data_IF_258729892869
#
_entry.id   IF_258729892869
#
_cell.length_a   1.000
_cell.length_b   1.000
_cell.length_c   1.000
_cell.angle_alpha   90.00
_cell.angle_beta   90.00
_cell.angle_gamma   90.00
#
_symmetry.space_group_name_H-M   'P 1'
#
loop_
_entity.id
_entity.type
_entity.pdbx_description
1 polymer ?
#
# COMPACT_ATOMS: atom_id res chain seq x y z
N UNK A 1 -3.86 -16.12 -20.68
CA UNK A 1 -3.82 -15.35 -20.13
C UNK A 1 -4.60 -15.21 -19.20
N UNK A 2 -6.33 -14.66 -19.45
CA UNK A 2 -7.49 -14.84 -18.73
C UNK A 2 -7.66 -15.66 -17.75
N UNK A 3 -7.51 -16.92 -18.50
CA UNK A 3 -7.70 -17.92 -17.49
C UNK A 3 -6.48 -18.14 -16.49
N UNK A 4 -5.36 -17.89 -16.42
CA UNK A 4 -4.32 -18.00 -16.01
C UNK A 4 -4.77 -16.57 -14.97
N UNK A 5 -4.72 -15.46 -15.50
CA UNK A 5 -5.20 -14.49 -14.45
C UNK A 5 -6.52 -14.75 -13.05
N UNK A 6 -6.94 -15.53 -13.63
CA UNK A 6 -8.25 -15.80 -12.36
C UNK A 6 -7.68 -16.87 -11.57
N UNK A 7 -7.36 -18.10 -12.05
CA UNK A 7 -6.84 -19.34 -11.28
C UNK A 7 -5.73 -18.74 -10.62
N UNK A 8 -4.40 -18.10 -10.92
CA UNK A 8 -3.36 -17.82 -10.30
C UNK A 8 -4.02 -17.20 -9.04
N UNK A 9 -3.63 -18.03 -7.47
CA UNK A 9 -3.45 -17.07 -6.09
C UNK A 9 -2.65 -16.00 -5.87
N UNK A 10 -3.58 -15.31 -5.79
CA UNK A 10 -2.16 -13.87 -5.03
C UNK A 10 -2.44 -13.05 -3.75
N UNK A 11 -1.59 -12.94 -3.54
CA UNK A 11 -1.36 -11.84 -2.04
C UNK A 11 -1.30 -10.55 -2.32
N UNK A 12 -1.48 -9.42 -1.86
CA UNK A 12 -1.22 -8.56 -1.65
C UNK A 12 -0.80 -7.81 -0.59
N UNK A 13 0.38 -6.86 -0.59
CA UNK A 13 1.25 -6.36 0.27
C UNK A 13 1.15 -5.01 0.17
N UNK A 14 1.17 -4.44 -0.77
CA UNK A 14 0.81 -3.23 -0.75
C UNK A 14 -0.72 -2.14 -1.19
N UNK A 15 -1.54 -2.43 -0.02
CA UNK A 15 -2.93 -2.03 -0.64
C UNK A 15 -3.75 -1.28 0.26
N UNK A 16 -3.92 0.07 0.39
CA UNK A 16 -4.52 1.12 0.91
C UNK A 16 -5.98 0.84 1.62
N UNK A 17 -6.68 0.67 2.87
CA UNK A 17 -8.17 1.02 3.32
C UNK A 17 -9.06 1.92 2.64
N UNK A 18 -8.63 3.17 2.60
CA UNK A 18 -9.19 4.57 2.82
C UNK A 18 -9.25 4.02 0.76
N UNK A 19 -8.18 4.08 0.35
CA UNK A 19 -7.97 3.96 -1.47
C UNK A 19 -8.54 3.40 -1.78
N UNK A 20 -9.41 2.15 -1.41
CA UNK A 20 -10.15 0.94 -1.61
C UNK A 20 -11.77 1.58 -2.17
N UNK A 21 -11.94 2.89 -1.70
CA UNK A 21 -13.65 3.54 -1.41
C UNK A 21 -13.77 4.49 -2.73
N UNK A 22 -14.65 3.70 -3.23
CA UNK A 22 -15.53 3.82 -4.86
C UNK A 22 -16.47 5.34 -4.22
N UNK A 23 -16.86 5.60 -5.50
CA UNK A 23 -16.95 7.00 -5.31
C UNK A 23 -18.23 6.76 -5.00
N UNK A 24 -19.20 5.57 -5.99
CA UNK A 24 -20.71 5.35 -5.04
C UNK A 24 -20.76 5.44 -3.75
N UNK A 25 -19.68 4.73 -2.71
CA UNK A 25 -19.53 3.76 -1.90
C UNK A 25 -19.30 5.70 -0.39
N UNK A 26 -18.54 6.77 -1.63
CA UNK A 26 -18.64 7.85 -0.79
C UNK A 26 -20.14 8.76 -0.45
N UNK A 27 -21.09 8.67 -1.67
CA UNK A 27 -22.25 8.87 -2.22
C UNK A 27 -23.34 8.36 -1.39
N UNK A 28 -23.04 7.53 -0.76
CA UNK A 28 -24.04 7.08 0.22
C UNK A 28 -23.55 7.15 1.48
N UNK A 29 -22.04 7.16 1.52
CA UNK A 29 -21.90 7.70 3.23
C UNK A 29 -22.08 9.70 3.26
N UNK A 30 -21.99 10.26 2.43
CA UNK A 30 -22.57 11.64 2.70
C UNK A 30 -23.20 11.97 0.93
N UNK A 31 -24.13 11.71 1.15
CA UNK A 31 -25.48 12.57 -0.18
C UNK A 31 -25.26 14.05 -0.38
N UNK A 32 -24.89 14.52 0.77
CA UNK A 32 -24.93 16.18 0.48
C UNK A 32 -23.74 16.69 -0.38
N UNK A 33 -22.85 15.43 -1.06
CA UNK A 33 -22.32 15.90 -1.98
C UNK A 33 -22.55 14.89 -3.57
N UNK A 34 -22.61 15.62 -4.77
CA UNK A 34 -22.97 14.95 -5.67
C UNK A 34 -22.35 13.86 -6.26
N UNK A 35 -22.83 12.92 -6.99
CA UNK A 35 -21.84 11.76 -7.44
C UNK A 35 -20.74 12.38 -8.86
N UNK A 36 -20.80 13.39 -9.25
CA UNK A 36 -20.19 14.25 -10.29
C UNK A 36 -18.99 14.64 -9.58
N UNK A 37 -18.80 15.42 -8.27
CA UNK A 37 -17.87 15.81 -7.51
C UNK A 37 -17.34 14.85 -7.12
N UNK A 38 -17.83 13.38 -6.46
CA UNK A 38 -17.12 12.65 -5.94
C UNK A 38 -16.39 11.75 -6.80
N UNK A 39 -16.85 11.78 -7.91
CA UNK A 39 -16.09 10.86 -9.20
C UNK A 39 -14.76 12.13 -10.07
N UNK A 40 -14.88 13.45 -9.61
CA UNK A 40 -14.10 14.44 -9.74
C UNK A 40 -12.91 14.55 -8.50
N UNK A 41 -13.19 14.29 -7.85
CA UNK A 41 -12.15 13.80 -6.74
C UNK A 41 -11.06 12.43 -7.32
N UNK A 42 -11.27 11.32 -8.15
CA UNK A 42 -10.83 10.64 -8.83
C UNK A 42 -9.70 11.38 -9.84
N UNK A 43 -9.60 12.14 -10.06
CA UNK A 43 -8.99 13.40 -11.32
C UNK A 43 -7.57 13.77 -10.76
N UNK A 44 -6.13 13.45 -11.16
CA UNK A 44 -5.36 13.89 -9.89
C UNK A 44 -4.58 14.40 -11.42
N UNK A 45 -3.84 15.45 -11.02
CA UNK A 45 -2.71 16.24 -12.29
C UNK A 45 -1.50 15.93 -11.63
N UNK A 46 -1.23 15.57 -10.36
CA UNK A 46 0.25 15.54 -9.90
C UNK A 46 -0.01 14.74 -8.44
N UNK A 47 0.96 14.22 -7.67
CA UNK A 47 1.07 13.62 -6.46
C UNK A 47 0.64 14.56 -5.70
N UNK A 48 0.94 15.28 -5.19
CA UNK A 48 0.12 16.33 -4.23
C UNK A 48 -1.39 16.72 -4.37
N UNK A 49 -1.86 16.49 -5.56
CA UNK A 49 -3.24 16.72 -6.11
C UNK A 49 -4.22 15.00 -5.51
N UNK A 50 -3.44 14.09 -5.48
CA UNK A 50 -4.10 12.55 -5.20
C UNK A 50 -3.87 12.81 -3.69
N UNK A 51 -2.91 13.12 -2.83
CA UNK A 51 -2.54 12.89 -1.45
C UNK A 51 -3.81 14.53 -0.73
N UNK A 52 -4.10 15.13 -1.62
CA UNK A 52 -5.28 15.89 -1.21
C UNK A 52 -6.78 14.99 -1.35
N UNK A 53 -6.96 14.51 -2.35
CA UNK A 53 -8.11 13.60 -2.83
C UNK A 53 -8.15 12.66 -1.90
N UNK A 54 -6.79 11.91 -1.11
CA UNK A 54 -7.27 11.12 -0.12
C UNK A 54 -7.57 11.43 0.94
N UNK A 55 -6.76 12.46 1.49
CA UNK A 55 -7.50 12.96 2.90
C UNK A 55 -8.85 13.90 2.68
N UNK A 56 -9.12 13.80 1.15
CA UNK A 56 -10.81 14.41 1.42
C UNK A 56 -11.79 13.08 1.33
N UNK A 57 -11.71 11.73 0.63
CA UNK A 57 -11.99 10.48 1.11
C UNK A 57 -11.98 10.11 2.37
N UNK A 58 -10.29 10.44 3.43
CA UNK A 58 -10.43 9.72 4.36
C UNK A 58 -11.60 10.58 5.28
N UNK A 59 -11.96 12.27 4.84
CA UNK A 59 -13.07 12.96 5.81
C UNK A 59 -14.60 12.30 6.12
N UNK A 60 -14.68 11.72 4.62
CA UNK A 60 -15.80 11.08 4.56
C UNK A 60 -16.03 9.66 5.83
N UNK A 61 -15.13 9.17 6.17
CA UNK A 61 -15.41 7.70 7.07
C UNK A 61 -15.00 8.19 8.08
N UNK A 62 -16.33 8.59 8.83
CA UNK A 62 -16.35 9.23 10.25
C UNK A 62 -17.01 8.18 11.91
N UNK A 63 -17.60 7.13 11.11
CA UNK A 63 -17.68 6.08 12.10
C UNK A 63 -16.90 4.65 11.86
N UNK A 64 -16.57 3.98 13.03
CA UNK A 64 -16.72 2.45 12.49
C UNK A 64 -17.12 1.84 12.03
N UNK A 65 -18.50 1.97 11.70
CA UNK A 65 -19.48 1.61 10.26
C UNK A 65 -18.90 1.90 9.04
N UNK A 66 -18.69 3.12 9.05
CA UNK A 66 -17.93 3.78 8.03
C UNK A 66 -16.70 2.61 7.64
N UNK A 67 -16.05 2.54 8.53
CA UNK A 67 -14.82 1.51 8.16
C UNK A 67 -15.17 0.40 8.00
N UNK A 68 -16.30 -0.21 8.38
CA UNK A 68 -16.39 -1.97 8.49
C UNK A 68 -16.80 -1.98 6.93
N UNK A 69 -17.98 -0.85 6.54
CA UNK A 69 -18.37 -0.95 5.27
C UNK A 69 -17.38 -1.22 3.85
N UNK A 70 -16.21 -0.42 4.32
CA UNK A 70 -15.14 -0.35 2.98
C UNK A 70 -14.15 -1.70 3.33
N UNK A 71 -14.03 -2.57 4.60
CA UNK A 71 -13.70 -3.46 4.86
C UNK A 71 -14.34 -4.44 3.67
N UNK A 72 -15.78 -4.75 4.38
CA UNK A 72 -16.40 -5.51 3.51
C UNK A 72 -16.25 -5.49 1.82
N UNK A 73 -16.66 -4.59 1.59
CA UNK A 73 -16.17 -3.58 0.04
C UNK A 73 -14.84 -4.63 -0.92
N UNK A 74 -14.31 -3.75 0.30
CA UNK A 74 -12.43 -4.37 -0.49
C UNK A 74 -12.52 -5.74 -0.57
N UNK A 75 -12.58 -6.74 0.59
CA UNK A 75 -12.54 -7.87 0.48
C UNK A 75 -13.28 -9.02 -0.39
N UNK A 76 -14.69 -8.47 -0.47
CA UNK A 76 -15.20 -8.74 -1.51
C UNK A 76 -14.13 -8.47 -2.76
N UNK A 77 -14.54 -7.73 -3.14
CA UNK A 77 -13.68 -7.39 -4.49
C UNK A 77 -11.79 -8.04 -4.29
N UNK A 78 -11.10 -8.12 -3.66
CA UNK A 78 -10.18 -9.43 -3.51
C UNK A 78 -10.82 -10.51 -3.60
N UNK A 79 -11.86 -10.87 -3.05
CA UNK A 79 -11.77 -12.40 -2.95
C UNK A 79 -12.34 -13.17 -4.32
N UNK A 80 -13.14 -11.70 -5.22
CA UNK A 80 -13.16 -11.67 -7.12
C UNK A 80 -12.01 -11.91 -8.09
N UNK A 81 -11.24 -11.82 -7.41
CA UNK A 81 -9.55 -11.42 -8.35
C UNK A 81 -9.15 -12.71 -7.47
N UNK A 82 -8.93 -13.82 -6.74
CA UNK A 82 -8.12 -15.00 -6.30
C UNK A 82 -7.49 -14.57 -5.94
N UNK A 83 -7.46 -13.67 -4.68
CA UNK A 83 -6.58 -13.30 -3.62
C UNK A 83 -6.88 -14.10 -2.69
N UNK A 84 -5.90 -14.81 -1.61
CA UNK A 84 -5.78 -15.68 -0.46
C UNK A 84 -5.41 -14.63 0.81
N UNK A 85 -4.71 -13.95 -0.01
CA UNK A 85 -3.81 -12.94 2.03
C UNK A 85 -3.82 -11.97 1.01
N UNK A 86 -3.95 -10.82 2.25
CA UNK A 86 -4.12 -9.37 1.86
C UNK A 86 -3.44 -8.83 3.68
N UNK A 87 -2.06 -8.01 3.12
CA UNK A 87 -1.49 -6.77 4.03
C UNK A 87 -2.40 -5.58 3.89
N UNK A 88 -3.29 -5.16 4.39
CA UNK A 88 -3.95 -3.88 4.37
C UNK A 88 -3.78 -2.87 4.89
N UNK A 89 -3.03 -1.68 4.63
CA UNK A 89 -2.50 -0.53 4.79
C UNK A 89 -3.44 0.32 5.45
N UNK A 90 -3.59 0.40 7.09
CA UNK A 90 -5.13 1.42 7.29
C UNK A 90 -3.75 2.80 8.06
N UNK A 91 -4.53 4.03 6.86
CA UNK A 91 -3.26 5.46 7.53
C UNK A 91 -4.28 5.90 9.14
N UNK A 92 -3.76 5.47 10.16
CA UNK A 92 -3.82 5.24 11.43
C UNK A 92 -3.68 6.53 11.81
N UNK A 93 -2.52 7.35 10.76
CA UNK A 93 -2.23 8.61 11.43
C UNK A 93 -3.31 9.71 10.66
N UNK A 94 -4.10 9.75 9.95
CA UNK A 94 -4.86 10.25 9.18
C UNK A 94 -6.13 9.94 10.42
N UNK A 95 -6.91 8.76 10.94
CA UNK A 95 -7.51 8.64 11.99
C UNK A 95 -7.74 9.22 13.36
N UNK A 96 -6.20 9.36 13.35
CA UNK A 96 -5.60 10.10 15.22
C UNK A 96 -5.84 11.49 14.59
N UNK A 97 -5.47 12.13 13.21
CA UNK A 97 -5.27 13.72 12.69
C UNK A 97 -6.92 14.23 13.05
N UNK A 98 -7.79 13.23 12.62
CA UNK A 98 -9.31 13.74 12.78
C UNK A 98 -9.78 14.09 13.91
N UNK A 99 -9.01 13.67 15.47
CA UNK A 99 -9.23 13.43 16.49
C UNK A 99 -10.59 12.32 16.47
N UNK A 100 -10.37 11.17 15.94
CA UNK A 100 -11.15 9.71 15.91
C UNK A 100 -10.19 8.93 16.57
N UNK A 101 -11.27 8.29 18.06
CA UNK A 101 -10.96 7.19 18.77
C UNK A 101 -10.27 5.75 17.94
N UNK A 102 -9.09 5.95 17.93
CA UNK A 102 -8.60 4.42 16.83
C UNK A 102 -9.20 3.08 17.16
N UNK A 103 -9.76 2.58 18.47
CA UNK A 103 -9.69 1.24 18.72
C UNK A 103 -11.00 0.52 18.31
N UNK A 104 -11.78 2.22 18.29
CA UNK A 104 -13.68 0.90 18.12
C UNK A 104 -13.44 1.13 16.75
N UNK A 105 -12.94 1.95 15.64
CA UNK A 105 -12.20 1.96 14.38
C UNK A 105 -11.57 -0.12 13.56
N UNK A 106 -10.75 0.30 14.35
CA UNK A 106 -10.02 -0.94 14.00
C UNK A 106 -10.96 -2.39 14.28
N UNK A 107 -11.52 -2.47 15.41
CA UNK A 107 -12.43 -3.40 16.39
C UNK A 107 -12.97 -3.73 14.60
N UNK A 108 -14.34 -2.49 14.69
CA UNK A 108 -15.01 -2.55 13.38
C UNK A 108 -14.29 -3.17 12.17
N UNK A 109 -13.04 -2.83 11.51
CA UNK A 109 -12.76 -3.30 10.45
C UNK A 109 -11.97 -4.89 10.95
N UNK A 110 -11.91 -5.06 11.78
CA UNK A 110 -11.60 -6.45 12.36
C UNK A 110 -12.78 -7.37 12.03
N UNK A 111 -13.32 -7.28 12.74
CA UNK A 111 -14.62 -7.69 12.50
C UNK A 111 -15.34 -7.99 11.40
N UNK A 112 -15.42 -6.72 10.53
CA UNK A 112 -15.87 -7.08 8.96
C UNK A 112 -14.53 -7.94 8.31
N UNK A 113 -13.86 -7.74 8.53
CA UNK A 113 -12.76 -8.98 7.78
C UNK A 113 -13.13 -10.52 8.55
N UNK A 114 -13.55 -10.28 9.96
CA UNK A 114 -13.58 -12.33 9.70
C UNK A 114 -14.77 -12.79 8.91
N UNK A 115 -15.56 -12.22 7.93
CA UNK A 115 -16.63 -12.25 7.15
C UNK A 115 -16.19 -13.24 5.91
N UNK A 116 -14.80 -12.64 5.48
CA UNK A 116 -13.91 -13.14 4.16
C UNK A 116 -13.40 -14.31 4.39
N UNK A 117 -12.95 -14.74 3.16
CA UNK A 117 -12.06 -15.95 3.05
C UNK A 117 -10.47 -15.60 2.66
N UNK A 118 -10.31 -14.35 2.58
CA UNK A 118 -8.67 -13.16 2.60
C UNK A 118 -8.29 -13.49 3.74
N UNK A 119 -7.32 -14.19 3.94
CA UNK A 119 -6.31 -13.74 5.35
C UNK A 119 -6.19 -13.18 5.44
N UNK A 120 -6.61 -12.07 6.32
CA UNK A 120 -5.96 -10.56 6.13
C UNK A 120 -5.11 -10.19 7.74
N UNK A 121 -4.11 -9.25 7.32
CA UNK A 121 -2.74 -8.85 7.94
C UNK A 121 -3.10 -7.20 8.17
N UNK A 122 -2.50 -6.38 9.01
CA UNK A 122 -2.54 -4.89 8.97
C UNK A 122 -1.34 -4.34 9.23
N UNK A 123 -1.45 -3.23 8.30
CA UNK A 123 -0.11 -2.08 8.45
C UNK A 123 -0.56 -1.73 9.07
N UNK A 124 -0.17 -0.61 10.02
CA UNK A 124 -0.45 1.14 10.28
C UNK A 124 0.29 1.69 10.07
N UNK A 125 -0.74 2.50 9.51
CA UNK A 125 0.90 3.88 8.67
C UNK A 125 0.72 4.74 9.59
N UNK A 126 1.93 5.61 9.46
CA UNK A 126 1.80 7.15 9.98
C UNK A 126 2.12 7.97 8.73
N UNK A 127 1.72 9.17 8.82
CA UNK A 127 2.13 10.13 7.94
C UNK A 127 3.06 10.82 7.62
N UNK A 128 4.13 10.59 7.06
CA UNK A 128 5.75 11.50 7.16
C UNK A 128 4.89 13.09 7.17
N UNK A 129 4.41 14.05 6.92
CA UNK A 129 3.89 15.44 6.96
C UNK A 129 3.73 15.54 8.25
N UNK A 130 3.09 15.06 8.91
CA UNK A 130 2.77 14.69 10.18
C UNK A 130 3.91 14.92 11.44
N UNK A 131 4.97 14.57 10.95
CA UNK A 131 5.75 14.75 11.89
C UNK A 131 5.83 13.36 12.97
N UNK A 132 7.21 13.27 13.80
CA UNK A 132 7.48 12.23 14.51
C UNK A 132 6.82 11.96 15.69
N UNK A 133 6.20 12.92 16.62
CA UNK A 133 4.93 12.84 17.33
C UNK A 133 3.78 11.95 17.01
N UNK A 134 3.24 12.51 15.88
CA UNK A 134 2.62 11.98 15.86
C UNK A 134 2.45 9.94 15.01
N UNK A 135 3.61 10.19 14.42
CA UNK A 135 4.09 9.17 14.21
C UNK A 135 4.54 8.15 15.16
N UNK A 136 4.91 8.13 16.26
CA UNK A 136 4.83 7.37 17.12
C UNK A 136 3.61 7.11 18.44
N UNK A 137 2.95 7.56 17.67
CA UNK A 137 1.53 7.26 18.91
C UNK A 137 1.24 6.30 17.64
N UNK A 138 0.92 6.23 16.65
CA UNK A 138 1.00 5.13 15.04
C UNK A 138 1.55 3.62 16.17
N UNK A 139 3.01 4.27 16.23
CA UNK A 139 3.60 2.67 16.33
C UNK A 139 3.38 2.66 17.86
N UNK A 140 2.67 3.28 18.72
CA UNK A 140 2.38 2.71 20.08
C UNK A 140 1.16 1.57 19.86
N UNK A 141 0.34 2.09 18.96
CA UNK A 141 -1.46 1.93 18.43
C UNK A 141 -0.88 0.50 17.61
N UNK A 142 0.39 0.49 17.36
CA UNK A 142 0.49 -0.72 15.81
C UNK A 142 1.17 -1.71 17.01
N UNK A 143 2.09 -1.41 18.33
CA UNK A 143 2.68 -2.43 18.98
C UNK A 143 1.50 -2.84 20.37
N UNK A 144 0.52 -2.44 20.47
CA UNK A 144 -0.59 -2.59 21.49
C UNK A 144 -1.15 -3.78 20.74
N UNK A 145 -1.60 -3.40 19.22
CA UNK A 145 -2.26 -4.21 18.34
C UNK A 145 -1.79 -5.96 17.52
N UNK A 146 -0.53 -6.05 17.92
CA UNK A 146 -0.09 -7.01 17.46
C UNK A 146 -0.54 -8.59 17.34
N UNK A 147 -0.95 -8.73 18.66
CA UNK A 147 -1.87 -10.10 18.84
C UNK A 147 -3.17 -10.02 18.46
N UNK A 148 -3.54 -8.64 17.61
CA UNK A 148 -4.90 -8.58 16.83
C UNK A 148 -5.15 -8.62 15.62
N UNK A 149 -3.54 -9.06 15.07
CA UNK A 149 -3.13 -8.98 13.39
C UNK A 149 -2.36 -8.21 12.79
N UNK A 150 -2.37 -6.82 13.47
CA UNK A 150 -1.17 -6.24 13.40
C UNK A 150 0.11 -6.66 12.99
N UNK A 151 0.70 -6.98 11.85
CA UNK A 151 2.24 -7.37 11.60
C UNK A 151 3.09 -6.22 11.41
N UNK A 152 2.86 -4.95 10.71
CA UNK A 152 3.73 -4.07 10.87
C UNK A 152 3.47 -2.42 11.40
N UNK A 153 4.45 -1.39 11.16
CA UNK A 153 4.50 -0.02 11.29
C UNK A 153 4.75 -0.15 9.52
N UNK A 154 4.14 0.95 9.47
CA UNK A 154 4.48 1.34 8.00
C UNK A 154 4.24 3.18 7.67
N UNK A 155 5.47 3.38 6.83
CA UNK A 155 5.20 4.86 7.03
C UNK A 155 4.98 5.53 5.18
N UNK A 156 4.14 6.38 5.07
CA UNK A 156 3.58 7.05 3.62
C UNK A 156 3.18 8.32 4.00
N UNK A 157 3.04 8.84 2.51
CA UNK A 157 2.82 10.22 2.16
C UNK A 157 3.69 10.94 1.78
N UNK A 158 4.00 12.44 1.60
CA UNK A 158 4.84 13.02 1.24
C UNK A 158 6.85 12.86 1.44
N UNK A 159 7.45 11.85 0.45
CA UNK A 159 8.58 11.63 1.10
C UNK A 159 9.83 13.15 1.17
N UNK A 160 9.41 13.97 0.20
CA UNK A 160 9.87 15.42 0.35
C UNK A 160 9.86 16.29 1.74
N UNK A 161 8.68 16.18 2.11
CA UNK A 161 8.35 16.82 3.24
C UNK A 161 8.67 16.08 4.83
N UNK A 162 8.69 14.91 4.64
CA UNK A 162 8.78 13.65 5.98
C UNK A 162 9.91 12.63 5.33
N UNK A 163 11.19 12.86 5.68
CA UNK A 163 12.64 12.33 4.98
C UNK A 163 12.83 11.17 5.69
N UNK A 164 12.88 10.11 5.65
CA UNK A 164 12.82 8.54 6.32
C UNK A 164 13.77 9.09 7.85
N UNK A 165 14.58 9.51 7.76
CA UNK A 165 15.88 10.09 8.44
C UNK A 165 15.26 10.35 9.73
N UNK A 166 13.99 11.35 9.52
CA UNK A 166 13.39 11.66 10.70
C UNK A 166 12.72 11.23 11.71
N UNK A 167 12.45 9.36 11.03
CA UNK A 167 11.90 8.62 12.24
C UNK A 167 12.72 7.34 12.47
N UNK A 168 13.88 7.45 12.62
CA UNK A 168 14.54 6.73 13.59
C UNK A 168 14.05 5.99 14.67
N UNK A 169 13.93 6.85 15.82
CA UNK A 169 13.49 6.41 17.04
C UNK A 169 12.03 5.84 17.05
N UNK A 170 11.27 6.43 16.02
CA UNK A 170 9.83 5.76 15.54
C UNK A 170 10.04 4.26 15.11
N UNK A 171 11.12 3.90 14.65
CA UNK A 171 11.10 2.65 13.42
C UNK A 171 11.85 1.74 14.78
N UNK A 172 12.96 2.58 15.41
CA UNK A 172 13.47 1.34 16.53
C UNK A 172 12.53 1.28 17.61
N UNK A 173 11.54 1.72 17.81
CA UNK A 173 10.64 1.45 19.06
C UNK A 173 9.83 0.27 18.13
N UNK A 174 9.05 0.69 17.16
CA UNK A 174 8.17 -0.04 16.46
C UNK A 174 9.43 -1.88 16.07
N UNK A 175 10.06 -1.73 15.83
CA UNK A 175 10.91 -2.86 15.70
C UNK A 175 11.18 -3.49 17.09
N UNK A 176 11.71 -3.09 18.07
CA UNK A 176 11.73 -3.22 19.37
C UNK A 176 10.63 -4.42 20.10
N UNK A 177 9.38 -3.65 19.42
CA UNK A 177 8.40 -4.09 19.85
C UNK A 177 7.98 -5.40 18.97
N UNK A 178 7.99 -5.81 18.15
CA UNK A 178 8.47 -6.96 17.17
C UNK A 178 7.43 -7.00 16.20
N UNK A 179 7.14 -5.51 15.52
CA UNK A 179 6.51 -5.59 14.43
C UNK A 179 7.79 -5.49 13.75
N UNK A 180 7.11 -5.91 12.19
CA UNK A 180 8.00 -5.50 10.62
C UNK A 180 8.01 -4.40 10.97
N UNK A 181 8.71 -4.13 9.68
CA UNK A 181 8.86 -2.50 9.10
C UNK A 181 9.06 -1.73 7.77
N UNK A 182 8.14 -1.20 7.55
CA UNK A 182 7.75 -0.73 6.09
C UNK A 182 7.98 0.35 5.68
N UNK A 183 7.85 0.57 4.60
CA UNK A 183 8.11 2.19 3.82
C UNK A 183 7.71 2.29 2.73
N UNK A 184 7.09 3.16 2.08
CA UNK A 184 7.57 3.98 1.33
C UNK A 184 8.53 4.73 0.64
N UNK A 185 9.45 4.60 -0.32
CA UNK A 185 10.28 5.41 -0.73
C UNK A 185 10.81 4.89 -2.51
N UNK A 186 11.43 5.78 -2.65
CA UNK A 186 11.70 5.66 -3.79
C UNK A 186 11.01 6.15 -4.96
N UNK A 187 9.73 6.40 -4.60
CA UNK A 187 8.66 6.62 -5.88
C UNK A 187 8.75 8.01 -5.73
N UNK A 188 8.52 9.02 -5.06
CA UNK A 188 8.73 10.48 -5.88
C UNK A 188 9.68 10.99 -5.49
N UNK A 189 10.73 10.56 -4.91
CA UNK A 189 12.48 10.82 -4.52
C UNK A 189 12.89 9.79 -5.10
N UNK A 190 14.61 9.74 -5.21
CA UNK A 190 15.61 9.76 -5.60
C UNK A 190 15.90 7.92 -4.78
N UNK A 191 16.97 7.48 -5.33
CA UNK A 191 17.69 6.45 -4.62
C UNK A 191 17.66 6.56 -3.39
N UNK A 192 17.96 7.60 -2.84
CA UNK A 192 18.51 8.47 -1.42
C UNK A 192 17.01 7.75 -0.36
N UNK A 193 16.07 8.17 -0.67
CA UNK A 193 14.96 7.83 0.04
C UNK A 193 15.44 6.56 0.22
N UNK A 194 15.60 5.43 -0.66
CA UNK A 194 14.87 4.02 -0.49
C UNK A 194 16.11 3.64 0.25
N UNK A 195 17.80 4.46 0.37
CA UNK A 195 18.69 3.92 1.51
C UNK A 195 18.62 4.70 3.15
N UNK A 196 17.75 5.73 3.09
CA UNK A 196 17.72 6.41 4.26
C UNK A 196 16.11 5.03 4.64
N UNK A 197 15.24 4.91 4.19
CA UNK A 197 14.11 3.67 4.40
C UNK A 197 14.71 1.93 5.31
N UNK A 198 16.30 2.06 4.37
CA UNK A 198 16.93 0.28 4.62
C UNK A 198 17.18 0.89 5.69
N UNK A 199 18.03 2.21 6.34
CA UNK A 199 18.94 2.54 7.55
C UNK A 199 18.13 2.30 8.33
N UNK A 200 16.27 2.36 8.24
CA UNK A 200 15.46 2.17 9.35
C UNK A 200 15.56 0.98 9.72
N UNK A 201 16.09 0.05 9.31
CA UNK A 201 15.56 -1.73 9.12
C UNK A 201 14.09 -2.30 7.96
N UNK A 202 14.03 -1.33 7.26
CA UNK A 202 12.60 -2.12 6.67
C UNK A 202 12.44 -2.97 5.75
N UNK A 203 11.67 -4.02 5.66
CA UNK A 203 11.82 -5.08 5.53
C UNK A 203 11.40 -5.75 3.86
N UNK A 204 10.70 -4.42 3.19
CA UNK A 204 10.17 -4.52 2.00
C UNK A 204 9.75 -3.23 1.91
N UNK A 205 10.53 -2.30 0.80
CA UNK A 205 10.04 -1.39 0.28
C UNK A 205 8.56 -1.01 -0.93
N UNK A 206 7.67 -0.04 -0.13
CA UNK A 206 6.89 0.48 -0.71
C UNK A 206 7.37 1.22 -2.02
N UNK A 207 6.65 0.91 -3.55
CA UNK A 207 6.91 1.29 -4.56
C UNK A 207 8.62 0.67 -4.90
N UNK A 208 9.51 1.70 -4.42
CA UNK A 208 10.74 1.91 -4.77
C UNK A 208 11.35 1.86 -6.01
N UNK A 209 10.84 2.48 -6.96
CA UNK A 209 11.10 2.92 -8.36
C UNK A 209 12.17 2.52 -8.90
N UNK A 210 13.04 4.32 -8.24
CA UNK A 210 13.95 5.02 -8.00
C UNK A 210 15.46 3.88 -7.81
N UNK A 211 15.01 2.60 -7.42
CA UNK A 211 16.33 1.87 -6.84
C UNK A 211 17.22 1.68 -9.02
N UNK A 212 16.02 1.46 -10.01
CA UNK A 212 17.15 1.56 -11.19
C UNK A 212 17.74 2.39 -11.38
N UNK A 213 18.10 3.55 -10.64
CA UNK A 213 19.46 4.66 -11.36
C UNK A 213 20.31 4.58 -9.93
N UNK A 214 20.73 3.26 -9.35
CA UNK A 214 21.26 3.30 -8.47
C UNK A 214 21.81 1.76 -8.12
N UNK A 215 23.07 1.31 -9.33
CA UNK A 215 23.36 -0.41 -9.33
C UNK A 215 23.98 -1.00 -8.03
N UNK A 216 24.31 0.22 -7.27
CA UNK A 216 24.84 -0.16 -6.00
C UNK A 216 23.36 -0.55 -5.19
N UNK A 217 22.19 0.20 -5.20
CA UNK A 217 21.29 -0.30 -4.04
C UNK A 217 20.53 -1.51 -5.40
N UNK A 218 20.21 -1.63 -6.29
CA UNK A 218 20.01 -2.88 -6.77
C UNK A 218 20.73 -4.10 -6.62
N UNK A 219 21.94 -4.01 -6.32
CA UNK A 219 22.87 -5.36 -5.73
C UNK A 219 22.55 -5.46 -4.65
N UNK A 220 22.63 -4.25 -3.80
CA UNK A 220 22.26 -4.79 -2.31
C UNK A 220 20.49 -5.23 -1.68
N UNK A 221 19.64 -4.84 -2.40
CA UNK A 221 18.09 -5.34 -2.63
C UNK A 221 18.30 -6.80 -2.62
N UNK A 222 19.30 -7.35 -3.99
CA UNK A 222 18.83 -8.47 -4.42
C UNK A 222 19.96 -9.24 -3.21
N UNK A 223 21.26 -9.02 -2.94
CA UNK A 223 21.87 -9.66 -2.34
C UNK A 223 21.66 -9.87 -0.75
N UNK A 224 20.32 -8.68 -0.31
CA UNK A 224 19.50 -8.87 0.99
C UNK A 224 18.26 -9.42 0.60
N UNK A 225 17.72 -9.74 -0.48
CA UNK A 225 16.33 -10.34 -0.87
C UNK A 225 15.26 -9.72 -0.20
N UNK A 226 15.61 -8.17 -0.22
CA UNK A 226 14.30 -7.19 0.00
C UNK A 226 13.71 -6.52 -1.60
N UNK A 227 12.25 -7.00 -1.09
CA UNK A 227 11.31 -7.01 -2.42
C UNK A 227 10.84 -5.30 -2.57
N UNK A 228 10.62 -5.13 -3.76
CA UNK A 228 9.49 -3.43 -4.04
C UNK A 228 8.34 -3.94 -4.59
N UNK A 229 7.47 -3.35 -3.51
CA UNK A 229 5.95 -3.35 -3.80
C UNK A 229 5.51 -2.88 -5.43
N UNK A 230 6.09 -2.81 -5.86
CA UNK A 230 5.71 -2.25 -7.66
C UNK A 230 3.95 -2.36 -7.62
N UNK A 231 3.62 -0.57 -7.85
CA UNK A 231 2.31 -0.53 -8.17
C UNK A 231 2.45 0.31 -9.57
N UNK A 232 2.36 -0.37 -10.49
CA UNK A 232 2.01 0.18 -11.70
C UNK A 232 1.63 1.38 -11.99
N UNK A 233 -0.20 1.12 -12.15
CA UNK A 233 -0.99 1.86 -12.25
C UNK A 233 -1.07 3.56 -11.13
N UNK A 234 -0.73 2.95 -10.35
CA UNK A 234 -0.42 4.21 -9.04
C UNK A 234 0.90 5.06 -9.83
N UNK A 235 1.80 4.61 -9.81
CA UNK A 235 2.87 5.52 -10.17
C UNK A 235 2.80 6.29 -11.59
N UNK A 236 1.62 5.56 -12.59
CA UNK A 236 0.61 6.64 -13.73
C UNK A 236 0.18 7.51 -13.87
N UNK A 237 -0.87 7.19 -12.56
CA UNK A 237 -2.04 8.08 -12.62
C UNK A 237 -1.58 9.05 -11.53
N UNK A 238 -0.41 8.82 -10.40
CA UNK A 238 -0.14 9.65 -9.78
C UNK A 238 1.16 10.73 -10.84
N UNK A 239 1.56 10.28 -11.30
CA UNK A 239 2.49 11.59 -12.73
C UNK A 239 3.95 11.16 -12.13
N UNK A 240 3.89 10.30 -11.07
CA UNK A 240 5.39 9.65 -11.00
C UNK A 240 5.98 9.21 -11.90
N UNK A 241 5.51 8.57 -12.17
CA UNK A 241 5.81 8.00 -14.00
C UNK A 241 4.98 8.28 -14.93
N UNK A 242 5.48 9.73 -16.26
CA UNK A 242 4.91 10.14 -16.87
C UNK A 242 4.29 9.18 -18.36
N UNK A 243 4.37 8.01 -18.63
CA UNK A 243 4.40 7.40 -19.68
C UNK A 243 4.52 6.26 -18.94
N UNK A 244 3.47 5.08 -19.49
CA UNK A 244 4.00 3.73 -19.07
C UNK A 244 4.96 3.00 -20.01
N UNK A 245 5.33 3.31 -21.32
CA UNK A 245 6.48 2.54 -21.27
C UNK A 245 7.51 3.31 -20.66
N UNK A 246 7.46 4.34 -19.88
CA UNK A 246 9.49 4.58 -19.46
C UNK A 246 8.93 3.55 -17.51
N UNK A 247 7.74 3.06 -17.30
CA UNK A 247 7.84 2.27 -16.13
C UNK A 247 8.66 0.91 -15.73
N UNK A 248 9.46 1.68 -14.68
CA UNK A 248 10.69 0.30 -15.30
C UNK A 248 10.82 -0.93 -14.26
N UNK A 249 9.50 -1.69 -14.69
CA UNK A 249 9.30 -2.70 -13.54
C UNK A 249 10.13 -3.47 -14.25
N UNK A 250 9.91 -3.65 -15.34
CA UNK A 250 10.81 -4.72 -16.36
C UNK A 250 12.07 -5.12 -16.31
N UNK A 251 12.79 -3.84 -15.99
CA UNK A 251 14.23 -3.78 -15.93
C UNK A 251 14.58 -4.01 -14.37
N UNK A 252 13.29 -3.72 -13.42
CA UNK A 252 13.86 -3.97 -12.05
C UNK A 252 13.45 -5.36 -11.57
N UNK A 253 12.62 -6.42 -12.52
CA UNK A 253 12.37 -7.84 -12.68
C UNK A 253 13.64 -8.19 -13.21
N UNK A 254 14.51 -7.90 -14.62
CA UNK A 254 15.38 -8.17 -15.02
C UNK A 254 17.12 -7.94 -14.49
N UNK A 255 16.86 -7.37 -13.42
CA UNK A 255 17.86 -7.21 -12.64
C UNK A 255 18.01 -8.13 -11.40
N UNK A 256 17.30 -9.26 -11.27
CA UNK A 256 16.75 -9.50 -10.28
C UNK A 256 16.65 -9.49 -8.87
N UNK A 257 16.21 -8.40 -8.95
CA UNK A 257 15.21 -7.85 -7.10
C UNK A 257 14.11 -8.05 -7.47
N UNK A 258 14.16 -9.12 -6.27
CA UNK A 258 12.59 -9.36 -6.13
C UNK A 258 11.78 -8.09 -5.99
N UNK A 259 10.48 -8.51 -6.84
CA UNK A 259 9.33 -7.62 -6.72
C UNK A 259 8.14 -8.52 -6.77
N UNK A 260 6.79 -7.57 -6.47
CA UNK A 260 5.65 -7.83 -6.03
C UNK A 260 4.49 -7.25 -6.33
N UNK A 261 3.65 -7.14 -7.02
CA UNK A 261 2.89 -6.46 -8.24
C UNK A 261 1.57 -6.18 -6.80
N UNK A 262 1.01 -4.64 -6.58
CA UNK A 262 -0.15 -4.48 -5.84
C UNK A 262 -0.75 -3.31 -6.60
N UNK A 263 -1.96 -3.14 -5.80
CA UNK A 263 -2.63 -2.03 -6.51
C UNK A 263 -2.67 -0.99 -6.16
N UNK A 264 -2.12 -0.80 -4.76
CA UNK A 264 -2.02 0.11 -3.70
C UNK A 264 -3.75 1.10 -3.63
N UNK A 265 -4.41 2.54 -4.33
CA UNK A 265 -5.15 2.55 -3.62
C UNK A 265 -6.06 2.30 -5.26
N UNK A 266 -6.63 1.26 -5.56
CA UNK A 266 -7.55 0.18 -6.03
C UNK A 266 -9.09 1.18 -6.97
N UNK A 267 -9.34 1.14 -5.91
CA UNK A 267 -10.55 2.59 -6.29
C UNK A 267 -10.49 3.85 -7.03
N UNK A 268 -9.21 4.54 -5.99
CA UNK A 268 -8.51 6.04 -6.52
C UNK A 268 -8.16 5.23 -7.75
N UNK A 269 -7.36 5.00 -8.14
CA UNK A 269 -6.55 4.46 -9.29
C UNK A 269 -7.23 4.16 -10.37
N UNK A 270 -8.24 3.45 -10.24
CA UNK A 270 -9.36 2.60 -11.40
C UNK A 270 -8.73 1.12 -11.72
N UNK A 271 -7.74 0.74 -11.01
CA UNK A 271 -7.10 -0.57 -11.14
C UNK A 271 -7.74 -1.66 -10.02
N UNK A 272 -7.05 -2.66 -10.08
CA UNK A 272 -7.28 -3.72 -9.81
C UNK A 272 -5.81 -4.75 -9.47
N UNK A 273 -5.60 -5.81 -8.52
CA UNK A 273 -4.23 -6.85 -8.46
C UNK A 273 -4.26 -7.60 -10.14
N UNK A 274 -5.40 -7.86 -10.46
CA UNK A 274 -5.85 -8.50 -11.66
C UNK A 274 -4.90 -7.81 -12.78
N UNK A 275 -5.81 -6.50 -12.72
CA UNK A 275 -5.62 -5.51 -13.38
C UNK A 275 -3.86 -5.39 -13.95
N UNK A 276 -3.17 -5.19 -12.97
CA UNK A 276 -1.97 -4.87 -12.83
C UNK A 276 -1.15 -5.96 -13.56
N UNK A 277 -1.24 -7.44 -12.85
CA UNK A 277 -0.84 -8.69 -13.33
C UNK A 277 -1.28 -8.59 -14.98
N UNK A 278 -2.07 -8.21 -15.54
CA UNK A 278 -2.56 -8.40 -17.07
C UNK A 278 -1.44 -6.91 -17.66
N UNK A 279 -1.64 -5.93 -16.91
CA UNK A 279 -0.64 -5.04 -17.42
C UNK A 279 0.87 -5.03 -17.56
N UNK A 280 1.16 -6.15 -16.66
CA UNK A 280 2.32 -6.56 -16.66
C UNK A 280 2.99 -7.25 -17.38
N UNK A 281 1.90 -8.06 -18.51
CA UNK A 281 1.99 -9.22 -19.31
C UNK A 281 2.02 -8.38 -20.82
N UNK A 282 0.39 -7.60 -20.48
CA UNK A 282 0.60 -6.65 -21.89
C UNK A 282 1.31 -5.94 -22.32
N UNK A 283 2.04 -4.94 -21.53
CA UNK A 283 2.78 -3.26 -21.75
C UNK A 283 4.51 -4.17 -21.41
N UNK A 284 4.26 -4.69 -20.70
CA UNK A 284 5.83 -5.34 -20.61
C UNK A 284 6.45 -6.95 -20.83
N UNK A 285 5.33 -7.68 -20.93
CA UNK A 285 5.83 -8.47 -22.07
C UNK A 285 5.84 -9.73 -20.96
N UNK A 286 5.83 -9.49 -19.64
CA UNK A 286 6.17 -10.81 -18.88
C UNK A 286 4.97 -11.85 -19.48
N UNK A 287 5.78 -13.17 -19.13
CA UNK A 287 5.37 -14.33 -19.00
C UNK A 287 4.66 -15.17 -18.44
N UNK A 288 3.96 -16.08 -18.51
CA UNK A 288 2.79 -16.91 -17.30
C UNK A 288 3.67 -17.42 -16.11
N UNK A 289 4.69 -17.41 -16.88
CA UNK A 289 5.94 -18.14 -15.58
C UNK A 289 6.53 -17.10 -14.98
N UNK A 290 7.02 -16.08 -15.06
CA UNK A 290 7.57 -15.13 -14.81
C UNK A 290 5.97 -14.30 -13.93
N UNK A 291 5.14 -14.31 -13.74
CA UNK A 291 3.63 -13.51 -13.54
C UNK A 291 3.54 -14.63 -12.16
N UNK A 292 3.94 -15.88 -12.45
CA UNK A 292 3.45 -17.26 -11.25
C UNK A 292 4.64 -17.12 -10.29
N UNK A 293 5.95 -16.77 -10.66
CA UNK A 293 7.16 -15.81 -9.84
C UNK A 293 6.41 -14.97 -9.16
N UNK A 294 6.11 -13.68 -9.37
CA UNK A 294 5.68 -13.12 -8.83
C UNK A 294 4.26 -12.99 -8.09
N UNK A 295 3.99 -13.65 -8.44
CA UNK A 295 2.59 -14.45 -7.01
C UNK A 295 2.84 -15.02 -6.35
N UNK A 296 3.81 -15.91 -6.69
CA UNK A 296 4.64 -16.41 -5.40
C UNK A 296 5.42 -15.62 -4.76
N UNK A 297 6.33 -14.68 -4.95
CA UNK A 297 6.94 -13.95 -3.96
C UNK A 297 5.70 -13.06 -3.32
N UNK A 298 4.58 -12.65 -3.71
CA UNK A 298 3.62 -12.25 -2.37
C UNK A 298 3.27 -13.24 -1.39
N UNK A 299 2.88 -14.24 -1.35
CA UNK A 299 3.19 -15.01 -0.17
C UNK A 299 4.17 -15.36 0.27
N UNK A 300 5.86 -15.63 0.00
CA UNK A 300 7.20 -15.27 -0.30
C UNK A 300 7.45 -14.36 1.13
N UNK A 301 7.29 -13.11 0.56
CA UNK A 301 7.37 -12.10 1.50
C UNK A 301 6.54 -11.54 2.17
N UNK A 302 5.26 -11.90 2.55
CA UNK A 302 4.56 -11.74 3.60
C UNK A 302 4.65 -11.76 4.96
N UNK A 303 4.17 -11.15 5.85
CA UNK A 303 4.13 -10.81 7.03
C UNK A 303 4.47 -11.97 7.78
N UNK A 304 3.26 -12.56 7.95
CA UNK A 304 2.73 -13.06 8.44
C UNK A 304 1.97 -14.50 7.21
N UNK A 305 2.37 -15.08 6.53
CA UNK A 305 1.73 -16.06 5.86
C UNK A 305 2.08 -17.42 6.66
N UNK A 306 3.10 -17.61 6.83
CA UNK A 306 3.89 -19.04 7.31
C UNK A 306 3.24 -19.73 8.50
#
# INVERSE_FOLDING_TARGET
MDDFLHDVPKAELHLHLEGSVEPETLYELDPSTSMEEYRALYHYTDFDAFLRAFGAVGKRLRTPADYALITRRLLARLEAQNVHYAEIIIAAGVVLWKGQEFAPIFEAIRAAAEESRVRVRWILDAVRQFGVEPAMQVAALAAERRDHGVVALGIGGSEERGPATWFQDVFAFAGNAGLHLHAHAGESMGPESIWDALALGVERVGHGIAALRDPALLRHLRERDIPLEICITSNLVTGVVQRLEDHPVRQLFDSGVPIVLNSDDPAMFRCSLAGEYRLAAERFGFTEAELRQIAENGFRYAFDWH
#
